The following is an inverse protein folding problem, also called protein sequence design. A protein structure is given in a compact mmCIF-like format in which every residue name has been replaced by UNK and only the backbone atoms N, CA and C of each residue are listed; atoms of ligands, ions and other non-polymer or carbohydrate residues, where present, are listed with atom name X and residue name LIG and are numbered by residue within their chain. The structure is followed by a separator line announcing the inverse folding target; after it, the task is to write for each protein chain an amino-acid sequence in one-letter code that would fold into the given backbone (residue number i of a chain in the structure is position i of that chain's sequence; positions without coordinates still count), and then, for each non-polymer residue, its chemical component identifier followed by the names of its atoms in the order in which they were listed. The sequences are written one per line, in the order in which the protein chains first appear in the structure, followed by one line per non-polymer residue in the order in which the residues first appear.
data_IF_475709540588
#
_entry.id   IF_475709540588
#
_cell.length_a   1.000
_cell.length_b   1.000
_cell.length_c   1.000
_cell.angle_alpha   90.00
_cell.angle_beta   90.00
_cell.angle_gamma   90.00
#
_symmetry.space_group_name_H-M   'P 1'
#
loop_
_entity.id
_entity.type
_entity.pdbx_description
1 polymer ?
#
# COMPACT_ATOMS: atom_id res chain seq x y z
N UNK A 1 -26.13 92.33 10.66
CA UNK A 1 -26.31 91.14 10.19
C UNK A 1 -25.03 90.47 9.91
N UNK A 2 -24.26 89.76 11.05
CA UNK A 2 -22.75 89.09 11.44
C UNK A 2 -22.39 87.59 10.31
N UNK A 3 -21.60 87.62 9.70
CA UNK A 3 -21.12 85.94 8.50
C UNK A 3 -20.60 85.75 9.57
N UNK A 4 -21.51 84.69 10.09
CA UNK A 4 -19.80 83.51 10.98
C UNK A 4 -19.69 82.24 9.99
N UNK A 5 -18.01 82.79 9.49
CA UNK A 5 -17.07 81.78 8.79
C UNK A 5 -17.56 80.79 9.60
N UNK A 6 -17.91 79.53 8.85
CA UNK A 6 -17.78 78.33 8.78
C UNK A 6 -16.01 77.74 8.65
N UNK A 7 -15.41 77.38 9.78
CA UNK A 7 -14.20 76.95 9.77
C UNK A 7 -14.23 75.44 9.33
N UNK A 8 -13.94 75.29 8.31
CA UNK A 8 -13.99 73.44 7.97
C UNK A 8 -13.08 72.88 8.54
N UNK A 9 -13.52 71.61 8.77
CA UNK A 9 -12.80 70.78 9.57
C UNK A 9 -11.02 70.03 8.71
N UNK A 10 -10.16 70.46 9.40
CA UNK A 10 -8.81 69.72 8.67
C UNK A 10 -8.76 67.88 8.80
N UNK A 11 -8.62 67.77 7.56
CA UNK A 11 -8.72 66.39 7.22
C UNK A 11 -7.06 66.38 7.73
N UNK A 12 -7.43 65.47 8.27
CA UNK A 12 -6.37 64.36 9.39
C UNK A 12 -5.16 63.51 8.40
N UNK A 13 -4.49 64.13 7.74
CA UNK A 13 -3.67 63.52 6.89
C UNK A 13 -3.18 62.07 7.56
N UNK A 14 -3.41 60.83 7.55
CA UNK A 14 -2.45 59.77 8.29
C UNK A 14 -0.96 59.89 7.55
N UNK A 15 0.00 60.09 8.76
CA UNK A 15 1.42 59.88 8.24
C UNK A 15 1.58 58.43 7.66
N UNK A 16 1.89 58.53 6.92
CA UNK A 16 2.45 56.91 6.59
C UNK A 16 3.38 56.17 7.24
N UNK A 17 2.79 55.13 7.51
CA UNK A 17 3.46 53.65 8.36
C UNK A 17 4.82 53.71 8.19
N UNK A 18 5.79 53.94 9.08
CA UNK A 18 7.01 53.97 9.55
C UNK A 18 7.89 52.67 8.27
N UNK A 19 8.80 53.06 7.83
CA UNK A 19 9.65 51.76 6.90
C UNK A 19 10.24 50.79 7.85
N UNK A 20 10.81 49.68 7.60
CA UNK A 20 11.46 48.73 8.86
C UNK A 20 12.56 49.46 9.29
N UNK A 21 13.00 50.25 8.50
CA UNK A 21 14.55 50.69 8.92
C UNK A 21 14.55 52.33 9.97
N UNK A 22 13.04 53.05 9.67
CA UNK A 22 12.69 54.03 10.62
C UNK A 22 12.17 53.71 12.08
N UNK A 23 11.55 52.57 12.06
CA UNK A 23 11.28 51.95 13.10
C UNK A 23 12.14 51.67 14.10
N UNK A 24 13.28 50.40 13.12
CA UNK A 24 14.54 49.70 14.02
C UNK A 24 15.10 50.81 14.67
N UNK A 25 15.41 52.30 13.81
CA UNK A 25 15.97 53.17 14.44
C UNK A 25 15.12 53.97 15.93
N UNK A 26 14.39 54.01 15.86
CA UNK A 26 13.77 54.43 16.66
C UNK A 26 13.65 53.59 17.74
N UNK A 27 14.17 52.04 18.22
CA UNK A 27 13.81 51.16 19.18
C UNK A 27 15.10 51.66 19.80
N UNK A 28 14.81 51.42 21.34
CA UNK A 28 16.26 51.65 22.20
C UNK A 28 17.22 50.47 22.29
N UNK A 29 18.51 50.73 22.42
CA UNK A 29 19.14 49.60 22.40
C UNK A 29 19.20 48.25 22.70
N UNK A 30 18.77 48.57 24.04
CA UNK A 30 17.74 47.87 24.97
C UNK A 30 17.03 46.72 23.89
N UNK A 31 15.84 47.52 23.57
CA UNK A 31 14.97 46.80 22.72
C UNK A 31 15.69 45.89 21.77
N UNK A 32 16.38 46.79 21.24
CA UNK A 32 17.50 46.05 19.70
C UNK A 32 18.00 44.85 20.34
N UNK A 33 18.87 44.78 21.59
CA UNK A 33 19.58 43.65 22.15
C UNK A 33 18.48 42.31 22.27
N UNK A 34 16.95 42.80 22.32
CA UNK A 34 16.12 41.38 22.83
C UNK A 34 15.53 41.42 21.50
N UNK A 35 15.47 41.78 20.62
CA UNK A 35 14.91 41.53 18.99
C UNK A 35 15.76 40.60 18.66
N UNK A 36 17.41 40.80 18.66
CA UNK A 36 17.99 40.33 18.61
C UNK A 36 18.03 38.80 18.88
N UNK A 37 18.40 38.73 20.01
CA UNK A 37 18.38 37.95 20.88
C UNK A 37 16.84 36.76 20.79
N UNK A 38 15.70 37.57 20.51
CA UNK A 38 14.93 36.31 20.06
C UNK A 38 14.89 35.71 18.58
N UNK A 39 15.54 36.54 18.15
CA UNK A 39 15.41 36.28 16.63
C UNK A 39 17.10 35.10 16.46
N UNK A 40 17.72 35.05 17.14
CA UNK A 40 18.58 34.17 17.58
C UNK A 40 18.37 32.68 17.96
N UNK A 41 17.27 33.07 19.61
CA UNK A 41 16.42 31.72 20.28
C UNK A 41 15.38 30.98 18.63
N UNK A 42 14.72 31.88 18.00
CA UNK A 42 13.99 31.29 17.07
C UNK A 42 15.05 30.52 15.89
N UNK A 43 15.83 31.39 15.20
CA UNK A 43 16.82 30.40 14.51
C UNK A 43 17.57 29.12 15.27
N UNK A 44 18.14 29.15 16.10
CA UNK A 44 18.59 27.82 16.92
C UNK A 44 17.38 26.69 17.16
N UNK A 45 15.94 27.51 17.42
CA UNK A 45 14.75 26.56 17.62
C UNK A 45 14.54 25.79 16.03
N UNK A 46 14.27 26.61 15.35
CA UNK A 46 14.57 26.41 13.71
C UNK A 46 15.66 24.89 13.50
N UNK A 47 16.69 25.21 13.78
CA UNK A 47 17.65 24.46 13.67
C UNK A 47 17.63 23.34 14.35
N UNK A 48 16.99 23.42 15.00
CA UNK A 48 16.68 21.92 16.36
C UNK A 48 15.67 20.99 15.56
N UNK A 49 14.63 21.82 14.78
CA UNK A 49 13.41 21.48 14.50
C UNK A 49 13.72 20.76 13.66
N UNK A 50 14.97 21.26 12.44
CA UNK A 50 15.67 20.94 11.27
C UNK A 50 16.20 19.34 11.47
N UNK A 51 17.21 19.59 12.43
CA UNK A 51 18.30 18.25 13.11
C UNK A 51 17.42 17.53 13.16
N UNK A 52 16.24 17.84 14.13
CA UNK A 52 15.32 16.69 14.82
C UNK A 52 14.48 16.16 13.64
N UNK A 53 13.95 16.77 12.53
CA UNK A 53 13.23 16.49 11.68
C UNK A 53 13.91 15.66 10.65
N UNK A 54 15.47 15.99 9.94
CA UNK A 54 15.93 15.50 9.32
C UNK A 54 16.88 14.18 10.00
N UNK A 55 17.34 14.13 11.06
CA UNK A 55 18.18 13.67 11.86
C UNK A 55 17.53 12.84 12.76
N UNK A 56 16.12 12.74 13.28
CA UNK A 56 15.55 11.85 13.76
C UNK A 56 14.57 11.27 12.78
N UNK A 57 13.66 11.63 12.22
CA UNK A 57 12.78 11.38 11.13
C UNK A 57 13.36 10.64 10.31
N UNK A 58 14.70 10.69 9.66
CA UNK A 58 15.81 9.88 8.55
C UNK A 58 16.78 9.33 9.72
N UNK A 59 15.93 8.84 10.61
CA UNK A 59 16.83 7.65 11.71
C UNK A 59 17.21 6.65 10.19
N UNK A 60 18.24 6.55 10.71
CA UNK A 60 19.17 4.95 9.99
C UNK A 60 17.90 3.46 10.09
N UNK A 61 16.86 4.01 10.68
CA UNK A 61 15.72 2.89 9.83
C UNK A 61 15.39 2.83 8.61
N UNK A 62 14.48 4.23 7.95
CA UNK A 62 14.88 4.25 6.67
C UNK A 62 15.94 4.08 5.52
N UNK A 63 16.99 4.56 6.29
CA UNK A 63 18.07 4.11 5.32
C UNK A 63 18.50 2.52 5.11
N UNK A 64 18.14 1.77 6.10
CA UNK A 64 18.27 0.57 6.34
C UNK A 64 17.30 -0.29 5.49
N UNK A 65 15.94 0.42 6.11
CA UNK A 65 14.99 -0.04 4.58
C UNK A 65 15.24 0.24 3.50
N UNK A 66 15.33 1.59 2.91
CA UNK A 66 15.90 1.61 1.77
C UNK A 66 17.24 0.93 1.29
N UNK A 67 17.79 0.33 2.09
CA UNK A 67 18.74 -0.17 1.48
C UNK A 67 19.04 -1.60 1.45
N UNK A 68 17.58 -2.35 2.03
CA UNK A 68 17.21 -3.42 2.30
C UNK A 68 16.31 -3.86 0.15
N UNK A 69 16.06 -2.82 -0.21
CA UNK A 69 15.49 -2.58 -1.78
C UNK A 69 16.53 -2.13 -2.14
N UNK A 70 17.75 -1.72 -2.73
CA UNK A 70 18.54 -1.64 -3.04
C UNK A 70 19.51 -2.92 -3.46
N UNK A 71 19.60 -3.17 -2.42
CA UNK A 71 20.10 -4.85 -1.86
C UNK A 71 19.60 -6.02 -2.73
N UNK A 72 18.07 -5.96 -2.93
CA UNK A 72 16.93 -6.60 -3.08
C UNK A 72 17.42 -7.58 -4.19
N UNK A 73 17.54 -9.01 -3.83
CA UNK A 73 17.64 -9.94 -5.30
C UNK A 73 16.67 -10.62 -6.05
N UNK A 74 16.27 -10.75 -6.95
CA UNK A 74 15.17 -10.80 -7.95
C UNK A 74 14.41 -11.86 -7.43
N UNK A 75 15.08 -12.60 -6.66
CA UNK A 75 13.90 -13.52 -5.38
C UNK A 75 13.72 -13.36 -4.20
N UNK A 76 13.89 -12.14 -3.80
CA UNK A 76 12.76 -11.21 -2.97
C UNK A 76 11.42 -10.91 -2.82
N UNK A 77 10.89 -11.21 -1.64
CA UNK A 77 9.51 -10.70 -1.24
C UNK A 77 9.68 -9.62 -0.67
N UNK A 78 9.68 -8.59 -1.43
CA UNK A 78 9.97 -7.15 -0.42
C UNK A 78 8.01 -6.78 -0.25
N UNK A 79 7.66 -6.68 0.94
CA UNK A 79 6.39 -5.98 1.58
C UNK A 79 6.67 -4.49 1.87
N UNK A 80 5.24 -4.01 1.16
CA UNK A 80 5.19 -2.38 1.75
C UNK A 80 4.37 -1.87 2.63
N UNK A 81 4.27 -1.13 3.65
CA UNK A 81 3.69 -0.11 4.56
C UNK A 81 3.49 0.38 4.16
N UNK A 82 2.37 1.18 4.38
CA UNK A 82 1.86 2.60 4.01
C UNK A 82 1.99 3.34 5.30
N UNK A 83 2.61 4.01 6.62
CA UNK A 83 2.41 4.56 7.72
C UNK A 83 2.34 6.38 6.68
N UNK A 84 1.03 6.46 6.71
CA UNK A 84 0.92 8.06 6.28
C UNK A 84 0.84 8.47 5.03
N UNK A 85 2.34 9.69 5.38
CA UNK A 85 3.28 10.14 3.93
C UNK A 85 4.38 9.51 3.92
N UNK A 86 4.56 8.02 4.22
CA UNK A 86 5.76 7.23 3.89
C UNK A 86 5.69 6.04 3.61
N UNK A 87 6.26 5.43 2.95
CA UNK A 87 6.05 4.00 2.91
C UNK A 87 7.00 3.40 3.59
N UNK A 88 7.19 2.23 3.97
CA UNK A 88 8.19 1.45 4.87
C UNK A 88 8.28 0.47 3.96
N UNK A 89 9.32 -0.14 3.58
CA UNK A 89 9.68 -1.54 2.46
C UNK A 89 10.39 -2.62 3.63
N UNK A 90 10.34 -3.28 3.44
CA UNK A 90 10.68 -4.82 4.25
C UNK A 90 10.88 -5.63 3.37
N UNK A 91 12.00 -6.75 3.68
CA UNK A 91 12.23 -7.91 3.02
C UNK A 91 11.37 -9.25 3.93
N UNK A 92 10.79 -9.80 3.23
CA UNK A 92 9.64 -10.77 4.08
C UNK A 92 9.78 -12.25 3.75
N UNK A 93 10.49 -12.14 3.09
CA UNK A 93 11.18 -13.60 2.59
C UNK A 93 11.79 -13.69 0.89
N UNK A 94 11.90 -14.80 0.59
CA UNK A 94 12.29 -15.33 -0.87
C UNK A 94 11.32 -16.09 -1.67
N UNK A 95 11.16 -16.24 -3.00
CA UNK A 95 10.12 -16.65 -3.60
C UNK A 95 10.89 -17.30 -4.62
N UNK A 96 10.65 -18.97 -4.72
CA UNK A 96 11.21 -19.40 -6.01
C UNK A 96 10.10 -19.82 -7.06
N UNK A 97 10.49 -20.43 -8.43
CA UNK A 97 9.79 -20.94 -9.34
C UNK A 97 8.60 -21.88 -8.90
N UNK A 98 7.22 -21.63 -9.00
CA UNK A 98 6.77 -23.10 -8.35
C UNK A 98 6.83 -24.25 -9.74
N UNK A 99 7.03 -25.28 -9.04
CA UNK A 99 6.99 -26.53 -10.11
C UNK A 99 6.28 -27.21 -10.71
N UNK A 100 6.10 -27.16 -11.90
CA UNK A 100 5.41 -27.17 -13.18
C UNK A 100 4.69 -25.80 -13.41
N UNK A 101 5.27 -24.66 -13.40
CA UNK A 101 4.91 -23.12 -13.66
C UNK A 101 5.84 -22.98 -14.08
N UNK A 102 5.69 -21.69 -14.79
CA UNK A 102 6.92 -20.97 -15.99
C UNK A 102 6.18 -18.61 -15.10
N UNK A 103 6.70 -17.93 -15.08
CA UNK A 103 7.09 -16.88 -14.66
C UNK A 103 6.64 -15.89 -15.78
N UNK A 104 5.25 -15.52 -16.12
CA UNK A 104 4.55 -14.68 -17.01
C UNK A 104 4.57 -13.16 -16.65
N UNK A 105 3.90 -12.79 -15.78
CA UNK A 105 4.58 -11.70 -15.38
C UNK A 105 4.64 -11.00 -14.33
N UNK A 106 4.87 -9.77 -14.03
CA UNK A 106 5.30 -9.05 -12.97
C UNK A 106 5.75 -8.04 -12.98
N UNK A 107 5.18 -7.82 -11.69
CA UNK A 107 4.59 -6.21 -11.38
C UNK A 107 5.47 -5.32 -10.77
N UNK A 108 6.34 -4.60 -11.18
CA UNK A 108 7.63 -4.35 -10.12
C UNK A 108 7.13 -2.76 -9.97
N UNK A 109 7.29 -2.53 -8.77
CA UNK A 109 7.39 -0.99 -8.10
C UNK A 109 8.86 -0.55 -6.97
N UNK A 110 8.61 0.89 -7.62
CA UNK A 110 9.49 1.45 -7.63
C UNK A 110 9.63 3.06 -7.64
N UNK A 111 10.63 3.80 -7.24
CA UNK A 111 10.84 5.29 -8.04
C UNK A 111 11.96 5.64 -8.52
N UNK A 112 12.26 6.85 -9.25
CA UNK A 112 13.67 6.89 -9.85
C UNK A 112 14.58 6.95 -9.11
N UNK A 113 14.46 6.58 -7.49
CA UNK A 113 15.55 7.10 -6.67
C UNK A 113 15.62 5.40 -6.01
N UNK A 114 14.69 4.56 -6.05
CA UNK A 114 14.45 3.60 -5.65
C UNK A 114 14.64 2.28 -6.55
N UNK A 115 15.25 1.00 -6.54
CA UNK A 115 15.21 0.11 -7.47
C UNK A 115 14.12 -0.55 -7.54
N UNK A 116 13.61 -0.91 -9.00
CA UNK A 116 12.34 -1.61 -8.74
C UNK A 116 12.44 -3.25 -8.19
N UNK A 117 11.44 -3.74 -7.56
CA UNK A 117 11.38 -4.98 -7.13
C UNK A 117 10.05 -5.69 -6.97
N UNK A 118 10.04 -6.74 -6.79
CA UNK A 118 9.07 -7.75 -7.38
C UNK A 118 7.61 -7.29 -6.09
N UNK A 119 6.58 -7.00 -6.46
CA UNK A 119 5.01 -7.04 -6.05
C UNK A 119 4.79 -8.12 -6.07
N UNK A 120 4.11 -8.55 -7.11
CA UNK A 120 3.65 -9.24 -7.83
C UNK A 120 4.16 -10.15 -8.44
N UNK A 121 3.46 -11.54 -8.58
CA UNK A 121 4.31 -12.61 -9.73
C UNK A 121 2.93 -13.14 -10.32
N UNK A 122 2.89 -13.58 -11.25
CA UNK A 122 2.15 -14.43 -11.91
C UNK A 122 2.66 -15.44 -12.61
N UNK A 123 2.70 -16.95 -12.45
CA UNK A 123 2.57 -17.99 -13.11
C UNK A 123 1.65 -18.89 -13.59
N UNK A 124 2.08 -19.33 -15.20
CA UNK A 124 1.24 -20.02 -15.45
C UNK A 124 1.10 -21.43 -15.63
N UNK A 125 0.72 -22.28 -15.42
CA UNK A 125 1.04 -23.47 -15.85
C UNK A 125 2.16 -24.23 -16.95
N UNK A 126 2.46 -25.01 -17.11
CA UNK A 126 3.67 -25.55 -17.91
C UNK A 126 2.34 -26.69 -19.19
N UNK A 127 1.47 -27.39 -17.77
CA UNK A 127 0.80 -28.32 -18.74
C UNK A 127 -0.69 -27.65 -18.63
N UNK A 128 -1.77 -27.88 -19.44
CA UNK A 128 -3.18 -27.64 -19.16
C UNK A 128 -3.31 -28.61 -17.91
N UNK A 129 -3.78 -28.27 -16.87
CA UNK A 129 -4.29 -28.63 -15.69
C UNK A 129 -5.78 -27.96 -15.25
N UNK A 130 -6.17 -27.40 -15.56
CA UNK A 130 -6.98 -25.94 -15.72
C UNK A 130 -6.87 -24.77 -14.90
N UNK A 131 -5.90 -24.94 -14.43
CA UNK A 131 -5.82 -23.85 -13.95
C UNK A 131 -5.43 -22.53 -14.43
N UNK A 132 -5.48 -21.53 -14.50
CA UNK A 132 -5.39 -20.46 -15.29
C UNK A 132 -3.97 -19.47 -15.41
N UNK A 133 -3.80 -19.30 -13.79
CA UNK A 133 -2.87 -18.65 -13.27
C UNK A 133 -2.21 -19.29 -11.58
N UNK A 134 -1.24 -18.96 -10.94
CA UNK A 134 -0.72 -18.99 -10.21
C UNK A 134 -0.23 -17.85 -9.45
N UNK A 135 -1.18 -17.17 -8.65
CA UNK A 135 -0.60 -15.75 -8.22
C UNK A 135 0.56 -15.56 -6.85
N UNK A 136 0.80 -14.72 -6.53
CA UNK A 136 2.18 -14.78 -5.48
C UNK A 136 2.72 -13.05 -5.45
N UNK A 137 1.50 -12.62 -3.96
CA UNK A 137 1.85 -11.15 -4.08
C UNK A 137 2.31 -11.20 -2.03
N UNK A 138 2.59 -9.99 -1.95
CA UNK A 138 2.85 -9.28 -0.62
C UNK A 138 1.50 -8.12 -0.33
N UNK A 139 1.36 -8.70 1.03
CA UNK A 139 0.24 -7.61 1.29
C UNK A 139 0.62 -7.02 3.10
N UNK A 140 0.31 -5.62 2.94
CA UNK A 140 0.67 -5.16 4.07
C UNK A 140 -0.39 -5.18 5.42
N UNK A 141 -1.07 -6.16 5.25
CA UNK A 141 -2.50 -6.10 6.27
C UNK A 141 -1.42 -7.77 6.98
N UNK A 142 -1.95 -7.86 8.35
CA UNK A 142 -1.84 -9.64 8.86
C UNK A 142 -2.98 -10.08 8.20
N UNK A 143 -2.78 -11.45 8.33
CA UNK A 143 -3.72 -12.76 7.75
C UNK A 143 -4.91 -12.76 8.43
N UNK A 144 -5.32 -12.06 9.57
CA UNK A 144 -6.64 -12.60 10.10
C UNK A 144 -7.62 -11.27 9.99
N UNK A 145 -6.89 -9.86 9.59
CA UNK A 145 -7.53 -9.05 8.72
C UNK A 145 -8.00 -8.97 7.33
N UNK A 146 -6.82 -9.56 6.76
CA UNK A 146 -7.33 -9.69 5.21
C UNK A 146 -8.33 -10.40 5.23
N UNK A 147 -7.88 -12.09 5.94
CA UNK A 147 -9.68 -13.26 5.64
C UNK A 147 -10.51 -11.93 6.02
N UNK A 148 -10.83 -11.73 7.08
CA UNK A 148 -11.94 -11.15 7.60
C UNK A 148 -12.87 -10.10 6.29
N UNK A 149 -11.83 -9.21 5.97
CA UNK A 149 -12.47 -8.43 5.26
C UNK A 149 -12.52 -8.73 3.75
N UNK A 150 -11.55 -9.81 3.04
CA UNK A 150 -11.78 -10.54 2.03
C UNK A 150 -12.84 -11.55 1.67
N UNK A 151 -13.15 -12.27 2.77
CA UNK A 151 -14.52 -13.26 2.75
C UNK A 151 -15.73 -12.34 3.36
N UNK A 152 -15.63 -11.24 3.85
CA UNK A 152 -17.08 -10.60 3.55
C UNK A 152 -17.32 -10.05 2.58
N UNK A 153 -16.56 -9.33 1.87
CA UNK A 153 -16.22 -9.02 0.73
C UNK A 153 -16.53 -9.81 -0.49
N UNK A 154 -16.12 -11.39 -0.68
CA UNK A 154 -16.58 -11.96 -1.39
C UNK A 154 -17.56 -12.77 -1.16
N UNK A 155 -18.09 -13.15 0.19
CA UNK A 155 -19.01 -13.74 0.68
C UNK A 155 -20.73 -12.99 0.17
N UNK A 156 -20.23 -11.32 0.28
CA UNK A 156 -21.84 -10.57 -0.17
C UNK A 156 -21.48 -10.60 -2.13
N UNK A 157 -20.39 -10.74 -2.65
CA UNK A 157 -20.55 -10.23 -3.90
C UNK A 157 -20.86 -12.24 -4.70
N UNK A 158 -20.76 -12.90 -3.97
CA UNK A 158 -21.01 -14.18 -4.74
C UNK A 158 -22.59 -15.10 -4.38
N UNK A 159 -23.04 -14.10 -3.33
CA UNK A 159 -24.35 -14.05 -2.95
C UNK A 159 -25.57 -13.43 -3.93
N UNK A 160 -24.71 -12.07 -4.78
CA UNK A 160 -25.62 -11.00 -4.60
C UNK A 160 -26.56 -10.84 -6.01
N UNK A 161 -26.19 -12.27 -6.82
CA UNK A 161 -26.80 -12.54 -7.57
C UNK A 161 -27.41 -13.85 -7.17
N UNK A 162 -29.07 -13.40 -7.36
CA UNK A 162 -29.94 -14.33 -7.13
C UNK A 162 -30.35 -15.63 -8.24
N UNK A 163 -30.22 -15.44 -9.16
CA UNK A 163 -30.43 -16.24 -10.39
C UNK A 163 -29.37 -17.14 -10.53
N UNK A 164 -27.81 -16.69 -10.30
CA UNK A 164 -26.87 -17.77 -10.70
C UNK A 164 -25.88 -17.16 -9.15
N UNK A 165 -26.39 -17.66 -8.19
CA UNK A 165 -25.78 -17.91 -6.30
C UNK A 165 -24.47 -18.22 -6.66
N UNK A 166 -23.13 -17.25 -6.55
CA UNK A 166 -21.80 -18.31 -6.97
C UNK A 166 -21.60 -19.13 -5.72
N UNK A 167 -20.22 -19.87 -5.09
CA UNK A 167 -20.17 -20.38 -4.30
C UNK A 167 -18.81 -20.23 -3.54
N UNK A 168 -19.32 -20.09 -1.96
CA UNK A 168 -18.08 -19.63 -1.27
C UNK A 168 -17.60 -20.71 0.10
N UNK A 169 -16.54 -21.26 0.19
CA UNK A 169 -15.91 -21.98 1.22
C UNK A 169 -15.76 -21.65 2.53
N UNK A 170 -16.00 -22.11 3.56
CA UNK A 170 -15.70 -21.97 4.44
C UNK A 170 -14.34 -21.40 5.29
N UNK A 171 -13.84 -20.51 5.52
CA UNK A 171 -12.59 -20.30 6.12
C UNK A 171 -11.84 -21.61 6.81
N UNK A 172 -10.52 -22.34 6.00
CA UNK A 172 -9.94 -22.98 6.98
C UNK A 172 -8.72 -22.92 6.80
N UNK A 173 -7.61 -23.64 7.73
CA UNK A 173 -6.37 -23.29 8.07
C UNK A 173 -5.63 -24.83 7.30
N UNK A 174 -3.97 -24.18 7.11
CA UNK A 174 -2.93 -25.08 6.87
C UNK A 174 -1.72 -24.26 7.54
N UNK A 175 -0.77 -25.69 7.61
CA UNK A 175 0.17 -25.43 8.53
C UNK A 175 1.25 -25.60 7.22
N UNK A 176 1.90 -24.11 7.93
CA UNK A 176 2.75 -24.11 6.77
C UNK A 176 4.14 -23.79 7.61
N UNK A 177 5.65 -23.61 6.51
CA UNK A 177 6.80 -23.73 7.82
C UNK A 177 7.08 -22.29 8.36
N UNK A 178 5.87 -21.53 7.52
CA UNK A 178 6.04 -20.15 8.32
C UNK A 178 5.18 -19.47 9.55
N UNK A 179 4.32 -20.63 9.82
CA UNK A 179 2.68 -20.39 10.52
C UNK A 179 1.34 -21.18 10.18
N UNK A 180 0.69 -20.87 10.57
CA UNK A 180 -0.92 -21.49 10.17
C UNK A 180 -1.30 -20.11 9.28
N UNK A 181 -1.06 -20.40 7.86
CA UNK A 181 -2.10 -19.98 6.98
C UNK A 181 -3.55 -20.02 7.14
N UNK A 182 -3.79 -19.22 6.20
CA UNK A 182 -5.59 -19.21 6.54
C UNK A 182 -6.11 -19.11 4.87
N UNK A 183 -7.23 -19.59 4.33
CA UNK A 183 -7.90 -20.32 2.88
C UNK A 183 -9.05 -20.34 2.90
N UNK A 184 -9.33 -19.99 2.02
CA UNK A 184 -10.87 -19.97 1.35
C UNK A 184 -10.93 -20.00 -0.21
N UNK A 185 -11.89 -20.89 -0.71
CA UNK A 185 -12.35 -20.90 -2.20
C UNK A 185 -13.88 -20.00 -2.40
N UNK A 186 -13.81 -19.31 -3.80
CA UNK A 186 -15.30 -19.04 -4.28
C UNK A 186 -15.50 -19.51 -5.93
N UNK A 187 -16.14 -19.39 -6.20
CA UNK A 187 -16.79 -19.29 -7.60
C UNK A 187 -18.00 -18.63 -7.93
N UNK A 188 -17.78 -17.96 -9.21
CA UNK A 188 -19.09 -17.03 -9.07
C UNK A 188 -19.09 -16.70 -11.17
N UNK A 189 -20.51 -16.74 -11.58
CA UNK A 189 -20.58 -16.58 -12.71
C UNK A 189 -20.43 -14.66 -12.74
N UNK A 190 -20.47 -13.85 -13.45
CA UNK A 190 -20.76 -12.19 -14.00
C UNK A 190 -20.98 -12.09 -15.55
N UNK A 191 -21.57 -11.37 -15.51
CA UNK A 191 -22.13 -10.48 -17.18
C UNK A 191 -20.69 -9.58 -17.28
N UNK A 192 -20.38 -9.59 -18.57
CA UNK A 192 -19.41 -8.89 -19.34
C UNK A 192 -19.97 -8.69 -20.15
N UNK A 193 -20.29 -7.05 -20.55
CA UNK A 193 -20.69 -6.59 -21.39
C UNK A 193 -20.02 -6.07 -22.40
N UNK A 194 -19.53 -6.42 -23.67
CA UNK A 194 -18.83 -6.11 -24.74
C UNK A 194 -19.38 -5.29 -25.93
N UNK A 195 -18.41 -4.17 -26.15
CA UNK A 195 -18.92 -3.03 -26.99
C UNK A 195 -19.68 -3.30 -28.16
N UNK A 196 -19.27 -4.55 -29.08
CA UNK A 196 -19.43 -5.23 -30.12
C UNK A 196 -20.64 -6.11 -30.32
N UNK A 197 -20.76 -7.45 -29.08
CA UNK A 197 -21.40 -8.62 -29.32
C UNK A 197 -22.36 -9.02 -28.30
N UNK A 198 -22.76 -7.80 -27.67
CA UNK A 198 -23.34 -8.25 -26.29
C UNK A 198 -23.13 -8.72 -24.93
N UNK A 199 -23.74 -8.89 -24.22
CA UNK A 199 -23.63 -9.29 -23.08
C UNK A 199 -22.81 -11.27 -23.27
N UNK A 200 -21.78 -11.42 -22.35
CA UNK A 200 -20.93 -12.46 -21.98
C UNK A 200 -21.09 -12.50 -20.94
N UNK A 201 -21.55 -14.16 -20.62
CA UNK A 201 -21.38 -15.04 -19.39
C UNK A 201 -20.07 -15.32 -18.88
N UNK A 202 -19.38 -15.00 -18.10
CA UNK A 202 -17.97 -15.14 -17.98
C UNK A 202 -18.14 -16.15 -16.15
N UNK A 203 -17.06 -16.74 -16.07
CA UNK A 203 -17.03 -17.83 -14.67
C UNK A 203 -15.42 -17.45 -14.10
N UNK A 204 -15.70 -17.27 -12.95
CA UNK A 204 -14.11 -16.70 -12.36
C UNK A 204 -14.32 -17.96 -10.90
N UNK A 205 -13.16 -18.06 -10.93
CA UNK A 205 -12.73 -19.37 -9.16
C UNK A 205 -11.93 -19.24 -9.04
N UNK A 206 -11.38 -18.86 -7.99
CA UNK A 206 -10.10 -18.67 -6.90
C UNK A 206 -9.98 -18.99 -5.38
N UNK A 207 -8.57 -19.85 -4.82
CA UNK A 207 -8.45 -19.93 -3.84
C UNK A 207 -7.63 -18.89 -3.20
N UNK A 208 -8.15 -18.48 -2.24
CA UNK A 208 -6.57 -17.28 -1.63
C UNK A 208 -6.05 -18.10 -0.35
N UNK A 209 -5.00 -18.26 -0.36
CA UNK A 209 -4.08 -18.19 0.70
C UNK A 209 -3.15 -17.30 1.48
N UNK A 210 -3.20 -16.79 2.89
CA UNK A 210 -2.66 -15.90 3.79
C UNK A 210 -1.98 -16.86 4.38
N UNK A 211 -0.47 -16.37 3.95
CA UNK A 211 0.68 -16.89 4.67
C UNK A 211 1.31 -15.78 5.39
N UNK A 212 1.38 -16.15 7.22
CA UNK A 212 1.50 -14.78 7.69
C UNK A 212 3.46 -14.30 7.66
N UNK A 213 3.61 -13.53 7.75
CA UNK A 213 4.93 -12.30 7.67
C UNK A 213 5.49 -12.42 9.10
N UNK A 214 6.87 -12.53 9.52
CA UNK A 214 7.41 -11.55 10.85
C UNK A 214 7.27 -10.58 10.81
N UNK A 215 6.99 -9.85 9.68
CA UNK A 215 6.70 -8.34 9.78
C UNK A 215 5.29 -7.88 10.43
N UNK A 216 5.27 -7.47 11.38
CA UNK A 216 3.99 -7.16 11.74
C UNK A 216 2.98 -6.73 10.79
N UNK A 217 1.78 -7.13 10.61
CA UNK A 217 0.76 -6.18 9.99
C UNK A 217 1.46 -6.61 7.91
N UNK A 218 1.62 -7.93 8.06
CA UNK A 218 2.27 -8.41 6.71
C UNK A 218 1.93 -9.71 6.66
N UNK A 219 1.31 -10.36 5.29
CA UNK A 219 1.67 -11.65 5.24
C UNK A 219 1.60 -11.73 3.70
N UNK A 220 1.85 -12.87 3.18
CA UNK A 220 1.93 -13.25 1.46
C UNK A 220 0.81 -14.21 0.98
N UNK A 221 -0.22 -13.13 0.35
CA UNK A 221 -0.67 -14.20 -0.63
C UNK A 221 -0.75 -14.96 -2.14
N UNK A 222 -0.72 -16.16 -1.40
CA UNK A 222 -0.68 -17.13 -2.64
C UNK A 222 -2.56 -16.91 -3.00
N UNK A 223 -2.87 -16.94 -4.47
CA UNK A 223 -3.44 -17.30 -5.50
C UNK A 223 -3.88 -18.46 -6.23
N UNK A 224 -4.73 -19.68 -6.57
CA UNK A 224 -4.98 -20.14 -7.61
C UNK A 224 -5.93 -19.92 -8.41
N UNK A 225 -6.00 -19.21 -9.87
CA UNK A 225 -7.19 -18.71 -10.62
C UNK A 225 -7.64 -19.39 -11.34
N UNK A 226 -8.93 -19.43 -11.85
CA UNK A 226 -9.57 -20.36 -12.54
C UNK A 226 -10.32 -19.50 -13.70
N UNK A 227 -10.16 -19.90 -15.33
CA UNK A 227 -11.39 -18.58 -15.37
C UNK A 227 -11.53 -19.58 -17.03
N UNK A 228 -12.89 -20.39 -16.82
CA UNK A 228 -13.39 -21.35 -17.39
C UNK A 228 -14.59 -20.84 -18.35
N UNK A 229 -14.51 -21.71 -19.34
CA UNK A 229 -15.29 -20.91 -20.62
C UNK A 229 -17.27 -21.72 -19.35
N UNK A 230 -17.17 -22.39 -18.93
CA UNK A 230 -18.53 -22.62 -18.44
C UNK A 230 -18.48 -22.87 -16.70
N UNK A 231 -19.17 -23.50 -16.04
CA UNK A 231 -19.20 -24.03 -14.60
C UNK A 231 -19.03 -25.15 -14.59
N UNK A 232 -19.36 -25.79 -15.36
CA UNK A 232 -18.48 -27.38 -15.57
C UNK A 232 -17.08 -27.22 -15.74
N UNK A 233 -16.21 -26.33 -15.93
CA UNK A 233 -14.74 -26.05 -15.94
C UNK A 233 -14.17 -25.69 -14.79
N UNK A 234 -15.32 -25.64 -13.08
CA UNK A 234 -14.18 -24.84 -12.04
C UNK A 234 -13.98 -26.67 -11.29
N UNK A 235 -13.15 -26.36 -11.02
CA UNK A 235 -11.96 -27.51 -10.29
C UNK A 235 -12.75 -27.96 -8.85
N UNK A 236 -12.65 -29.05 -8.53
CA UNK A 236 -12.80 -29.26 -7.25
C UNK A 236 -11.39 -28.83 -6.07
N UNK A 237 -12.16 -28.36 -5.09
CA UNK A 237 -11.65 -27.23 -3.51
C UNK A 237 -9.94 -28.26 -3.60
N UNK A 238 -9.82 -30.35 -3.42
CA UNK A 238 -8.65 -30.48 -3.50
C UNK A 238 -7.76 -30.31 -4.16
N UNK A 239 -8.29 -29.99 -5.38
CA UNK A 239 -6.84 -29.50 -6.64
C UNK A 239 -6.32 -28.16 -6.41
N UNK A 240 -7.33 -27.26 -6.42
CA UNK A 240 -7.37 -26.17 -6.11
C UNK A 240 -5.95 -25.88 -4.88
N UNK A 241 -6.37 -25.96 -3.78
CA UNK A 241 -5.43 -26.59 -2.59
C UNK A 241 -3.79 -27.01 -2.91
N UNK A 242 -4.29 -28.14 -3.65
CA UNK A 242 -2.66 -29.16 -4.01
C UNK A 242 -2.04 -27.77 -4.84
N UNK A 243 -2.66 -26.67 -5.27
CA UNK A 243 -2.00 -26.14 -6.99
C UNK A 243 -1.36 -25.15 -5.64
N UNK A 244 -2.50 -24.70 -4.91
CA UNK A 244 -2.01 -23.37 -4.16
C UNK A 244 -0.50 -24.16 -3.11
N UNK A 245 -0.52 -25.18 -2.63
CA UNK A 245 0.78 -25.78 -2.04
C UNK A 245 1.86 -25.94 -2.58
N UNK A 246 2.13 -25.85 -4.09
CA UNK A 246 3.15 -25.98 -4.72
C UNK A 246 3.57 -24.13 -4.60
N UNK A 247 2.65 -23.31 -5.06
CA UNK A 247 3.03 -21.76 -5.06
C UNK A 247 3.45 -21.69 -3.30
N UNK A 248 2.94 -22.27 -1.85
CA UNK A 248 3.21 -22.33 -0.49
C UNK A 248 4.32 -22.94 -0.20
N UNK A 249 4.99 -23.80 -0.80
CA UNK A 249 6.29 -24.28 -0.83
C UNK A 249 7.53 -23.74 -1.53
N UNK A 250 7.08 -22.72 -2.57
CA UNK A 250 8.49 -21.99 -2.96
C UNK A 250 8.92 -20.68 -2.00
N UNK A 251 7.32 -20.33 -1.34
CA UNK A 251 7.53 -19.39 -0.19
C UNK A 251 8.40 -19.43 0.99
N UNK A 252 9.54 -18.70 1.33
CA UNK A 252 10.32 -18.56 2.47
C UNK A 252 10.34 -17.37 3.03
N UNK A 253 9.81 -17.39 4.01
CA UNK A 253 9.31 -16.50 5.03
C UNK A 253 10.68 -16.07 6.24
N UNK A 254 11.38 -14.98 5.70
CA UNK A 254 12.44 -14.75 6.85
C UNK A 254 11.90 -14.68 8.37
N UNK A 255 12.97 -15.71 9.11
CA UNK A 255 12.67 -15.78 11.13
C UNK A 255 12.78 -14.11 11.63
#
# INVERSE_FOLDING_TARGET
MSKKKIRRPQQYQKKPDPTFKEWWQAQTERTRKSIICALIALAAVIVLVVVWYYGFYDDGSLKIRNQAVVDAEDNWLIGKLDKGKNSEYYKLGTVETPDGYELTDEKLTGTSSTPNYKTELVYKPLEDNGVSNLYITTVGRGVDDMIDYVYDTFSKMVTSDEENPGTISEVKELDTASGTARYFSYAYSYQNDTENSGTETKYSQCLVCYIPANVKNSCVLVSVNVYPDSAEGFLSEDVLVAEAQKGIAVVSIDK
#
